data_IF_053424406174
#
_entry.id   IF_053424406174
#
_cell.length_a   1.000
_cell.length_b   1.000
_cell.length_c   1.000
_cell.angle_alpha   90.00
_cell.angle_beta   90.00
_cell.angle_gamma   90.00
#
_symmetry.space_group_name_H-M   'P 1'
#
loop_
_entity.id
_entity.type
_entity.pdbx_description
1 polymer ?
#
# COMPACT_ATOMS: atom_id res chain seq x y z
N UNK A 1 -4.51 20.24 7.67
CA UNK A 1 -3.67 19.64 9.27
C UNK A 1 -4.61 19.22 9.80
N UNK A 2 -4.55 17.51 9.63
CA UNK A 2 -5.45 17.04 10.77
C UNK A 2 -4.54 16.86 12.16
N UNK A 3 -5.22 17.40 13.39
CA UNK A 3 -4.57 17.05 14.29
C UNK A 3 -3.78 15.95 14.75
N UNK A 4 -2.70 15.66 15.04
CA UNK A 4 -1.92 14.28 15.61
C UNK A 4 -2.03 14.22 16.76
N UNK A 5 -2.92 13.32 17.51
CA UNK A 5 -3.41 13.09 18.53
C UNK A 5 -2.04 13.20 19.54
N UNK A 6 -2.12 13.53 20.54
CA UNK A 6 -0.77 13.27 21.61
C UNK A 6 -0.79 11.94 22.00
N UNK A 7 1.18 11.74 22.01
CA UNK A 7 1.46 10.37 21.71
C UNK A 7 0.47 10.04 23.28
N UNK A 8 0.56 10.12 24.59
CA UNK A 8 0.09 10.34 25.58
C UNK A 8 -1.40 9.30 25.54
N UNK A 9 -2.49 10.55 25.19
CA UNK A 9 -3.76 9.79 24.41
C UNK A 9 -3.98 8.87 23.51
N UNK A 10 -2.85 8.66 22.62
CA UNK A 10 -2.76 7.53 21.76
C UNK A 10 -2.59 6.16 22.12
N UNK A 11 -1.44 6.36 23.37
CA UNK A 11 -1.36 5.14 24.30
C UNK A 11 -2.33 4.41 25.00
N UNK A 12 -2.92 5.80 25.73
CA UNK A 12 -4.30 5.16 27.25
C UNK A 12 -5.29 4.87 25.86
N UNK A 13 -5.83 5.29 24.48
CA UNK A 13 -6.60 4.75 24.34
C UNK A 13 -6.35 3.08 23.70
N UNK A 14 -5.16 3.20 23.45
CA UNK A 14 -4.25 1.71 22.77
C UNK A 14 -4.88 0.54 23.83
N UNK A 15 -4.17 1.17 25.47
CA UNK A 15 -4.55 0.47 26.55
C UNK A 15 -5.52 0.12 26.89
N UNK A 16 -6.79 1.21 27.14
CA UNK A 16 -8.05 1.02 27.36
C UNK A 16 -8.77 0.46 26.48
N UNK A 17 -8.65 0.08 24.94
CA UNK A 17 -9.66 -1.20 23.88
C UNK A 17 -9.62 -2.80 24.73
N UNK A 18 -10.32 -2.95 24.64
CA UNK A 18 -11.11 -3.95 25.34
C UNK A 18 -10.27 -5.59 24.50
N UNK A 19 -9.62 -5.38 23.43
CA UNK A 19 -9.62 -5.91 22.05
C UNK A 19 -8.12 -4.93 21.13
N UNK A 20 -7.26 -5.58 20.48
CA UNK A 20 -6.26 -5.02 19.82
C UNK A 20 -7.64 -4.62 18.35
N UNK A 21 -7.87 -6.01 18.30
CA UNK A 21 -8.48 -5.55 17.27
C UNK A 21 -9.35 -4.43 16.71
N UNK A 22 -10.57 -4.28 17.80
CA UNK A 22 -11.42 -3.05 17.80
C UNK A 22 -10.63 -1.76 17.91
N UNK A 23 -9.36 -1.50 18.17
CA UNK A 23 -8.08 -0.49 18.16
C UNK A 23 -8.12 -0.36 16.57
N UNK A 24 -7.61 -1.31 16.24
CA UNK A 24 -7.28 -1.22 14.69
C UNK A 24 -8.17 -1.08 14.07
N UNK A 25 -9.25 -1.32 13.53
CA UNK A 25 -10.70 -0.94 12.99
C UNK A 25 -10.96 0.34 13.29
N UNK A 26 -11.04 0.60 14.50
CA UNK A 26 -11.58 1.98 14.74
C UNK A 26 -10.45 3.36 14.27
N UNK A 27 -9.39 2.50 14.43
CA UNK A 27 -8.23 3.77 13.26
C UNK A 27 -7.42 3.24 12.08
N UNK A 28 -8.35 2.36 11.15
CA UNK A 28 -8.02 1.58 10.30
C UNK A 28 -6.88 1.51 10.19
N UNK A 29 -5.83 1.00 11.51
CA UNK A 29 -4.40 0.42 11.01
C UNK A 29 -4.51 -1.28 10.97
N UNK A 30 -4.61 -1.41 9.41
CA UNK A 30 -4.36 -3.25 9.03
C UNK A 30 -3.40 -2.33 7.82
N UNK A 31 -2.55 -3.46 7.50
CA UNK A 31 -1.90 -3.73 6.10
C UNK A 31 -2.85 -3.53 5.15
N UNK A 32 -3.03 -2.60 4.47
CA UNK A 32 -3.68 -2.41 3.06
C UNK A 32 -3.77 -3.38 2.38
N UNK A 33 -4.51 -4.17 1.42
CA UNK A 33 -4.37 -4.97 0.18
C UNK A 33 -3.55 -4.13 -0.82
N UNK A 34 -2.83 -5.03 -1.15
CA UNK A 34 -2.32 -4.43 -2.18
C UNK A 34 -3.06 -3.23 -3.62
N UNK A 35 -4.32 -3.89 -3.63
CA UNK A 35 -5.20 -3.24 -4.53
C UNK A 35 -5.97 -2.13 -3.71
N UNK A 36 -6.12 -1.92 -2.76
CA UNK A 36 -6.32 -0.73 -1.92
C UNK A 36 -5.37 0.54 -1.79
N UNK A 37 -4.05 -0.40 -1.74
CA UNK A 37 -2.95 0.78 -1.18
C UNK A 37 -2.36 1.27 -3.08
N UNK A 38 -2.42 0.68 -3.99
CA UNK A 38 -2.56 1.13 -5.45
C UNK A 38 -3.67 1.85 -5.72
N UNK A 39 -4.78 1.69 -5.72
CA UNK A 39 -5.83 2.57 -5.85
C UNK A 39 -6.07 3.64 -4.97
N UNK A 40 -5.32 3.84 -3.57
CA UNK A 40 -5.31 5.07 -2.67
C UNK A 40 -4.30 5.79 -4.01
N UNK A 41 -3.36 5.33 -4.19
CA UNK A 41 -1.93 6.37 -4.77
C UNK A 41 -2.29 6.07 -6.29
N UNK A 42 -3.38 5.83 -6.67
CA UNK A 42 -3.44 7.16 -7.82
C UNK A 42 -4.68 7.62 -7.84
N UNK A 43 -5.60 7.84 -7.00
CA UNK A 43 -6.18 8.63 -6.72
C UNK A 43 -5.46 9.99 -6.16
N UNK A 44 -4.60 10.04 -4.96
CA UNK A 44 -3.60 10.78 -4.54
C UNK A 44 -2.72 11.60 -5.45
N UNK A 45 -2.39 11.07 -6.26
CA UNK A 45 -1.50 11.16 -7.76
C UNK A 45 -2.06 11.67 -8.62
N UNK A 46 -3.59 12.05 -8.93
CA UNK A 46 -4.02 11.69 -10.10
C UNK A 46 -3.80 11.08 -11.17
N UNK A 47 -3.84 9.67 -10.89
CA UNK A 47 -2.88 8.90 -12.03
C UNK A 47 -3.79 8.13 -12.29
N UNK A 48 -4.00 7.80 -14.05
CA UNK A 48 -4.74 7.17 -14.56
C UNK A 48 -4.12 5.27 -14.63
N UNK A 49 -5.15 4.74 -14.10
CA UNK A 49 -4.76 2.98 -13.78
C UNK A 49 -3.93 2.47 -15.51
N UNK A 50 -4.66 2.83 -16.53
CA UNK A 50 -4.30 2.47 -17.88
C UNK A 50 -2.92 2.64 -18.54
N UNK A 51 -3.12 4.31 -18.19
CA UNK A 51 -1.47 4.84 -18.41
C UNK A 51 -0.37 3.81 -17.52
N UNK A 52 -0.65 4.00 -16.06
CA UNK A 52 0.26 3.71 -15.28
C UNK A 52 0.84 1.88 -15.71
N UNK A 53 -0.35 0.88 -16.29
CA UNK A 53 -0.21 -0.14 -16.72
C UNK A 53 0.47 -0.42 -17.81
N UNK A 54 0.24 0.47 -18.64
CA UNK A 54 0.68 0.59 -20.16
C UNK A 54 2.22 1.26 -20.07
N UNK A 55 2.90 1.91 -19.12
CA UNK A 55 4.05 2.81 -18.93
C UNK A 55 5.36 1.71 -18.36
N UNK A 56 4.22 1.09 -17.28
CA UNK A 56 4.91 -0.48 -16.62
C UNK A 56 5.19 -1.51 -17.15
N UNK A 57 4.47 -1.56 -18.79
CA UNK A 57 4.87 -2.40 -19.44
C UNK A 57 3.86 -3.89 -18.99
N UNK A 58 3.21 -3.46 -18.44
CA UNK A 58 1.62 -4.52 -17.18
C UNK A 58 0.58 -4.76 -18.20
N UNK A 59 0.40 -6.16 -18.60
CA UNK A 59 -1.11 -6.28 -19.82
C UNK A 59 -2.27 -5.38 -18.82
N UNK A 60 -2.95 -5.31 -19.24
CA UNK A 60 -4.08 -4.63 -18.82
C UNK A 60 -5.19 -5.61 -17.88
N UNK A 61 -5.38 -6.68 -18.75
CA UNK A 61 -6.22 -7.67 -17.97
C UNK A 61 -6.01 -8.30 -16.73
N UNK A 62 -4.50 -8.66 -16.56
CA UNK A 62 -3.75 -8.83 -15.19
C UNK A 62 -3.75 -7.70 -14.81
N UNK A 63 -3.83 -6.64 -15.02
CA UNK A 63 -3.54 -5.46 -14.12
C UNK A 63 -5.01 -4.93 -13.23
N UNK A 64 -6.07 -5.36 -14.15
CA UNK A 64 -7.41 -5.24 -14.06
C UNK A 64 -7.71 -6.13 -12.66
N UNK A 65 -7.54 -7.53 -12.87
CA UNK A 65 -7.45 -8.36 -12.09
C UNK A 65 -6.73 -8.37 -10.69
N UNK A 66 -5.25 -7.25 -10.63
CA UNK A 66 -4.68 -6.98 -9.62
C UNK A 66 -5.28 -6.26 -9.05
N UNK A 67 -5.72 -4.74 -9.51
CA UNK A 67 -6.08 -3.48 -9.07
C UNK A 67 -7.47 -3.96 -8.23
N UNK A 68 -8.17 -5.00 -8.53
CA UNK A 68 -10.06 -5.12 -8.01
C UNK A 68 -9.74 -6.30 -6.96
N UNK A 69 -8.34 -7.00 -6.90
CA UNK A 69 -8.18 -7.62 -5.77
C UNK A 69 -8.07 -8.70 -5.66
N UNK A 70 -8.27 -9.81 -7.05
CA UNK A 70 -8.73 -11.18 -7.60
C UNK A 70 -7.19 -11.40 -7.96
N UNK A 71 -6.00 -10.88 -8.27
CA UNK A 71 -4.65 -11.29 -8.33
C UNK A 71 -3.80 -10.60 -7.23
N UNK A 72 -3.03 -11.73 -7.02
CA UNK A 72 -1.73 -11.06 -6.73
C UNK A 72 -0.66 -11.02 -7.95
N UNK A 73 0.46 -10.13 -7.30
CA UNK A 73 1.67 -9.38 -8.41
C UNK A 73 2.67 -9.86 -8.10
N UNK A 74 3.55 -10.41 -8.75
CA UNK A 74 5.10 -10.43 -8.30
C UNK A 74 5.98 -9.43 -7.78
N UNK A 75 6.88 -9.56 -7.14
CA UNK A 75 8.38 -8.46 -6.66
C UNK A 75 8.04 -7.42 -8.02
N UNK A 76 8.59 -7.93 -8.90
CA UNK A 76 9.37 -7.59 -10.27
C UNK A 76 8.50 -6.48 -10.96
N UNK A 77 7.18 -7.26 -11.11
CA UNK A 77 5.56 -6.15 -11.30
C UNK A 77 5.18 -5.39 -9.87
N UNK A 78 5.66 -5.48 -8.95
CA UNK A 78 4.90 -4.79 -8.16
C UNK A 78 6.30 -3.69 -8.06
N UNK A 79 7.59 -3.77 -8.17
CA UNK A 79 9.12 -2.52 -8.41
C UNK A 79 8.99 -2.14 -10.01
N UNK A 80 8.24 -2.66 -10.60
CA UNK A 80 7.97 -2.09 -11.86
C UNK A 80 6.53 -0.65 -11.90
N UNK A 81 5.73 -0.79 -11.09
CA UNK A 81 4.88 0.09 -11.03
C UNK A 81 5.33 1.00 -9.89
N UNK A 82 5.74 0.37 -8.63
CA UNK A 82 6.42 1.56 -8.14
C UNK A 82 7.43 2.72 -8.89
N UNK A 83 8.32 2.21 -9.73
CA UNK A 83 9.06 3.25 -10.86
C UNK A 83 8.35 4.11 -11.49
N UNK A 84 7.17 3.03 -11.99
CA UNK A 84 6.02 4.11 -12.64
C UNK A 84 5.22 5.34 -11.96
N UNK A 85 4.75 5.05 -11.43
CA UNK A 85 4.13 5.43 -10.16
C UNK A 85 4.63 7.03 -9.47
N UNK A 86 6.52 6.53 -9.77
CA UNK A 86 6.82 7.51 -8.80
C UNK A 86 6.98 7.51 -7.35
N UNK A 87 7.46 6.16 -6.61
CA UNK A 87 7.06 5.85 -5.46
C UNK A 87 8.92 6.26 -4.96
N UNK A 88 8.82 6.33 -3.52
CA UNK A 88 9.74 6.51 -2.75
C UNK A 88 10.22 5.20 -2.09
N UNK A 89 11.11 5.22 -1.44
CA UNK A 89 11.32 3.83 -0.39
C UNK A 89 10.18 3.39 0.65
N UNK A 90 9.51 4.41 0.74
CA UNK A 90 8.81 3.84 1.85
C UNK A 90 7.53 3.63 0.95
N UNK A 91 6.99 4.58 0.26
CA UNK A 91 5.73 4.18 -0.59
C UNK A 91 6.11 2.42 -1.32
N UNK A 92 7.20 2.42 -2.03
CA UNK A 92 7.89 0.89 -2.56
C UNK A 92 7.68 0.30 -1.19
N UNK A 93 8.42 0.10 -0.48
CA UNK A 93 8.28 -0.78 0.72
C UNK A 93 6.77 -1.73 1.04
N UNK A 94 5.83 -0.26 1.36
CA UNK A 94 4.46 -0.36 1.60
C UNK A 94 3.78 -1.11 0.37
N UNK A 95 3.80 -0.94 -0.61
CA UNK A 95 3.59 -1.43 -1.82
C UNK A 95 4.17 -3.57 -1.91
N UNK A 96 5.48 -3.39 -1.47
CA UNK A 96 6.29 -5.11 -1.04
C UNK A 96 5.19 -5.49 -0.48
N UNK A 97 5.27 -5.08 0.57
CA UNK A 97 4.76 -5.69 2.08
C UNK A 97 2.94 -6.08 1.93
N UNK A 98 2.50 -4.90 1.19
CA UNK A 98 1.16 -5.26 0.73
C UNK A 98 0.45 -6.54 0.14
N UNK A 99 1.67 -6.59 -0.82
CA UNK A 99 1.96 -7.70 -2.23
C UNK A 99 2.73 -8.90 -1.39
N UNK A 100 2.71 -9.18 -0.35
CA UNK A 100 3.90 -9.85 1.00
C UNK A 100 4.96 -10.54 0.09
N UNK A 101 6.13 -9.70 -0.61
CA UNK A 101 6.49 -9.76 -0.36
C UNK A 101 7.61 -8.77 0.31
N UNK A 102 9.18 -9.50 0.27
CA UNK A 102 9.85 -8.89 0.43
C UNK A 102 10.17 -7.23 0.85
N UNK A 103 10.51 -6.59 2.20
CA UNK A 103 11.07 -5.27 1.82
C UNK A 103 12.76 -4.88 0.88
N UNK A 104 12.85 -3.30 -0.10
CA UNK A 104 14.21 -3.52 -0.43
C UNK A 104 14.81 -3.19 0.80
N UNK A 105 15.79 -4.30 1.05
CA UNK A 105 17.14 -3.90 1.95
C UNK A 105 18.28 -3.88 1.04
N UNK A 106 19.37 -2.90 1.46
CA UNK A 106 19.97 -2.52 0.84
C UNK A 106 21.28 -3.52 0.46
N UNK A 107 21.74 -4.14 1.61
CA UNK A 107 22.20 -5.97 1.82
C UNK A 107 21.89 -6.50 0.92
N UNK A 108 20.72 -6.77 0.22
CA UNK A 108 20.40 -7.92 -0.69
C UNK A 108 20.54 -7.17 -2.08
N UNK A 109 21.19 -8.36 -2.79
CA UNK A 109 21.74 -7.86 -3.61
C UNK A 109 20.77 -9.06 -5.02
#
# INVERSE_FOLDING_TARGET
MENEPLTEELLDELMSAPNIQRYLDAHRLGTPSLSSYLNEQLEERGLKRSEVLRDAGIEQTFGWYVFNGQRGMSRDNVLRLCFTMGFDVRCANRALQAAGANTLYPKNR
#
